data_IF_688336147730
#
_entry.id   IF_688336147730
#
_cell.length_a   1.000
_cell.length_b   1.000
_cell.length_c   1.000
_cell.angle_alpha   90.00
_cell.angle_beta   90.00
_cell.angle_gamma   90.00
#
_symmetry.space_group_name_H-M   'P 1'
#
loop_
_entity.id
_entity.type
_entity.pdbx_description
1 polymer ?
#
# COMPACT_ATOMS: atom_id res chain seq x y z
N UNK A 1 19.35 33.69 -3.86
CA UNK A 1 19.84 33.15 -3.31
C UNK A 1 18.06 32.25 -3.74
N UNK A 2 17.78 32.00 -4.71
CA UNK A 2 16.59 31.49 -5.16
C UNK A 2 16.18 29.99 -3.98
N UNK A 3 15.00 30.80 -3.34
CA UNK A 3 14.29 29.62 -2.98
C UNK A 3 13.87 28.15 -3.40
N UNK A 4 14.13 26.86 -3.92
CA UNK A 4 14.21 25.97 -4.70
C UNK A 4 12.58 24.96 -4.24
N UNK A 5 11.75 25.83 -5.45
CA UNK A 5 10.57 25.42 -5.50
C UNK A 5 10.18 23.44 -5.03
N UNK A 6 10.20 23.44 -3.93
CA UNK A 6 10.52 21.63 -2.99
C UNK A 6 8.99 21.59 -3.49
N UNK A 7 9.22 21.03 -4.77
CA UNK A 7 8.29 20.20 -5.73
C UNK A 7 7.58 18.96 -4.51
N UNK A 8 6.77 19.47 -3.79
CA UNK A 8 5.96 18.74 -2.91
C UNK A 8 4.97 17.71 -3.64
N UNK A 9 5.84 16.11 -3.74
CA UNK A 9 5.23 14.50 -4.46
C UNK A 9 4.03 14.04 -4.05
N UNK A 10 3.26 14.88 -3.45
CA UNK A 10 2.23 14.92 -2.34
C UNK A 10 1.60 14.31 -2.92
N UNK A 11 0.78 12.76 -2.76
CA UNK A 11 -0.14 12.17 -3.34
C UNK A 11 -1.61 12.71 -3.22
N UNK A 12 -2.33 12.44 -4.12
CA UNK A 12 -4.37 13.17 -3.52
C UNK A 12 -4.26 12.37 -1.91
N UNK A 13 -4.26 11.00 -1.53
CA UNK A 13 -4.55 10.77 -0.53
C UNK A 13 -3.61 11.00 0.69
N UNK A 14 -2.45 11.80 0.73
CA UNK A 14 -1.66 12.27 1.58
C UNK A 14 -2.38 13.75 1.74
N UNK A 15 -2.79 14.64 0.56
CA UNK A 15 -3.84 15.66 0.75
C UNK A 15 -4.59 15.60 1.45
N UNK A 16 -5.61 14.21 0.97
CA UNK A 16 -6.83 13.58 1.90
C UNK A 16 -6.69 13.78 3.25
N UNK A 17 -5.62 12.86 4.13
CA UNK A 17 -5.44 12.70 5.19
C UNK A 17 -5.02 14.25 5.84
N UNK A 18 -4.13 14.88 5.43
CA UNK A 18 -3.68 16.26 5.68
C UNK A 18 -4.71 16.86 5.91
N UNK A 19 -5.64 17.13 5.13
CA UNK A 19 -7.61 17.97 5.55
C UNK A 19 -7.88 17.52 7.01
N UNK A 20 -8.45 15.85 6.96
CA UNK A 20 -8.51 15.18 7.75
C UNK A 20 -7.86 15.56 9.48
N UNK A 21 -6.71 15.72 9.51
CA UNK A 21 -5.68 15.78 10.55
C UNK A 21 -5.93 17.36 10.60
N UNK A 22 -6.16 18.33 10.39
CA UNK A 22 -6.57 19.92 10.39
C UNK A 22 -8.07 19.94 10.57
N UNK A 23 -9.08 19.38 9.96
CA UNK A 23 -10.28 19.53 10.56
C UNK A 23 -10.62 18.84 12.08
N UNK A 24 -9.94 18.03 12.63
CA UNK A 24 -9.68 17.28 13.33
C UNK A 24 -9.26 18.27 15.16
N UNK A 25 -8.37 18.87 14.61
CA UNK A 25 -7.79 20.00 15.58
C UNK A 25 -8.98 20.83 16.16
N UNK A 26 -9.82 20.96 15.28
CA UNK A 26 -11.48 22.11 15.63
C UNK A 26 -12.43 21.18 16.05
N UNK A 27 -12.54 19.78 15.96
CA UNK A 27 -13.60 19.08 16.90
C UNK A 27 -12.62 17.92 17.47
N UNK A 28 -12.98 17.53 18.84
CA UNK A 28 -12.57 16.58 19.82
C UNK A 28 -13.58 15.58 19.07
N UNK A 29 -12.24 14.59 19.30
CA UNK A 29 -13.16 13.08 18.26
C UNK A 29 -14.19 12.79 19.77
N UNK A 30 -14.19 13.23 20.49
CA UNK A 30 -15.23 12.58 21.86
C UNK A 30 -16.79 11.91 21.26
N UNK A 31 -17.25 12.79 20.24
CA UNK A 31 -18.84 12.44 19.81
C UNK A 31 -19.24 12.17 18.71
N UNK A 32 -18.00 10.63 17.86
CA UNK A 32 -18.54 10.47 16.93
C UNK A 32 -18.63 8.66 16.86
N UNK A 33 -18.70 8.64 18.16
CA UNK A 33 -19.52 7.11 18.57
C UNK A 33 -21.08 7.66 19.97
N UNK A 34 -20.65 8.63 20.04
CA UNK A 34 -21.82 9.09 20.70
C UNK A 34 -23.26 10.01 20.33
N UNK A 35 -23.04 10.09 19.36
CA UNK A 35 -24.41 10.90 18.88
C UNK A 35 -25.40 10.08 17.88
N UNK A 36 -26.28 9.12 18.38
CA UNK A 36 -27.03 8.69 17.44
C UNK A 36 -28.05 9.69 16.05
N UNK A 37 -27.59 10.54 15.83
CA UNK A 37 -28.43 11.72 15.41
C UNK A 37 -27.63 11.69 13.75
N UNK A 38 -27.89 11.25 12.87
CA UNK A 38 -27.91 12.32 11.50
C UNK A 38 -26.83 11.95 10.52
N UNK A 39 -26.47 11.02 10.29
CA UNK A 39 -26.12 10.94 8.25
C UNK A 39 -26.89 10.96 7.30
N UNK A 40 -27.10 11.74 6.39
CA UNK A 40 -27.88 11.95 5.05
C UNK A 40 -27.14 10.80 4.67
N UNK A 41 -28.00 10.20 3.43
CA UNK A 41 -27.47 9.00 2.21
C UNK A 41 -27.25 10.17 1.47
N UNK A 42 -26.01 9.81 0.98
CA UNK A 42 -25.26 10.38 -0.63
C UNK A 42 -23.76 10.55 -0.67
N UNK A 43 -23.03 10.63 0.61
CA UNK A 43 -21.47 11.21 0.02
C UNK A 43 -20.60 9.46 0.76
N UNK A 44 -19.76 9.42 -0.34
CA UNK A 44 -18.29 8.83 -0.60
C UNK A 44 -18.19 8.00 0.39
N UNK A 45 -18.55 6.52 0.87
CA UNK A 45 -18.05 5.60 2.46
C UNK A 45 -16.33 5.77 2.25
N UNK A 46 -15.93 6.15 2.94
CA UNK A 46 -14.72 6.02 3.57
C UNK A 46 -13.69 7.01 4.34
N UNK A 47 -14.00 7.51 5.37
CA UNK A 47 -13.11 8.86 6.22
C UNK A 47 -12.97 8.00 7.68
N UNK A 48 -12.23 6.97 7.62
CA UNK A 48 -11.78 6.61 9.27
C UNK A 48 -10.38 6.07 9.15
N UNK A 49 -9.07 6.54 8.29
CA UNK A 49 -7.93 6.47 9.61
C UNK A 49 -6.91 7.45 9.80
N UNK A 50 -7.43 7.95 10.67
CA UNK A 50 -6.46 8.91 12.12
C UNK A 50 -5.90 8.24 12.53
N UNK A 51 -4.89 7.78 12.85
CA UNK A 51 -4.28 7.44 13.95
C UNK A 51 -4.68 7.27 15.26
N UNK A 52 -5.06 5.68 15.80
CA UNK A 52 -4.42 4.75 16.80
C UNK A 52 -5.29 3.91 16.96
N UNK A 53 -6.41 3.65 16.26
CA UNK A 53 -7.16 2.16 15.95
C UNK A 53 -7.71 1.86 14.66
N UNK A 54 -7.57 0.95 14.20
CA UNK A 54 -8.46 0.71 12.81
C UNK A 54 -10.10 1.05 12.68
N UNK A 55 -10.55 1.27 11.40
CA UNK A 55 -11.90 1.24 10.89
C UNK A 55 -11.45 0.56 9.32
N UNK A 56 -12.28 -0.50 9.79
CA UNK A 56 -12.75 -1.43 8.47
C UNK A 56 -14.41 -0.59 8.31
N UNK A 57 -15.13 -0.63 6.84
CA UNK A 57 -16.24 -0.87 6.34
C UNK A 57 -17.35 -1.13 7.04
N UNK A 58 -18.01 0.19 8.05
CA UNK A 58 -18.68 0.02 8.67
C UNK A 58 -20.33 0.07 8.43
N UNK A 59 -21.06 -0.94 8.93
CA UNK A 59 -22.46 -1.12 8.77
C UNK A 59 -22.48 0.41 9.96
N UNK A 60 -22.89 1.50 9.37
CA UNK A 60 -23.09 2.37 10.54
C UNK A 60 -24.44 2.56 11.39
N UNK A 61 -25.34 1.12 11.25
CA UNK A 61 -26.05 0.45 11.94
C UNK A 61 -25.91 -0.19 13.44
N UNK A 62 -24.66 -0.52 13.33
CA UNK A 62 -24.39 -1.18 14.68
C UNK A 62 -22.83 -1.63 14.49
N UNK A 63 -22.30 -1.19 15.91
CA UNK A 63 -20.70 -1.41 15.73
C UNK A 63 -20.88 -2.78 15.91
N UNK A 64 -20.52 -3.60 15.57
CA UNK A 64 -20.38 -5.23 15.37
C UNK A 64 -19.31 -5.52 13.99
N UNK A 65 -18.27 -5.21 14.96
CA UNK A 65 -16.60 -5.94 14.18
C UNK A 65 -16.97 -7.06 13.96
N UNK A 66 -17.68 -7.37 12.66
CA UNK A 66 -17.38 -8.85 12.39
C UNK A 66 -16.59 -9.48 11.06
N UNK A 67 -15.44 -8.98 11.84
CA UNK A 67 -14.06 -9.67 11.06
C UNK A 67 -12.94 -10.64 11.79
N UNK A 68 -13.15 -11.32 10.66
CA UNK A 68 -11.91 -12.37 11.97
C UNK A 68 -10.77 -12.01 11.78
N UNK A 69 -9.56 -11.77 13.21
CA UNK A 69 -8.91 -11.18 13.71
C UNK A 69 -8.02 -11.11 12.78
N UNK A 70 -8.06 -9.93 12.00
CA UNK A 70 -6.68 -9.25 11.13
C UNK A 70 -5.97 -8.55 11.41
N UNK A 71 -4.01 -8.99 11.31
CA UNK A 71 -3.14 -8.60 12.26
C UNK A 71 -2.97 -6.96 11.72
N UNK A 72 -2.26 -6.24 12.78
CA UNK A 72 -1.86 -4.68 11.79
C UNK A 72 -1.25 -4.67 10.80
N UNK A 73 -0.42 -5.26 10.87
CA UNK A 73 0.35 -5.45 9.31
C UNK A 73 -0.13 -5.91 8.18
N UNK A 74 -1.30 -6.67 8.23
CA UNK A 74 -2.36 -6.84 7.09
C UNK A 74 -3.30 -5.51 7.00
N UNK A 75 -3.40 -4.32 7.87
CA UNK A 75 -4.38 -3.46 8.02
C UNK A 75 -3.28 -2.32 7.22
N UNK A 76 -1.94 -2.03 7.80
CA UNK A 76 -1.06 -1.68 7.28
C UNK A 76 -1.60 -1.72 5.46
N UNK A 77 -1.44 -2.70 4.69
CA UNK A 77 -1.06 -2.96 3.57
C UNK A 77 -2.33 -2.58 3.36
N UNK A 78 -3.63 -3.06 3.52
CA UNK A 78 -4.92 -2.64 3.12
C UNK A 78 -5.10 -0.90 2.83
N UNK A 79 -4.45 -0.14 4.04
CA UNK A 79 -4.90 1.50 3.60
C UNK A 79 -3.68 1.29 2.47
N UNK A 80 -2.42 1.23 2.00
CA UNK A 80 -1.71 1.23 1.04
C UNK A 80 -2.47 1.05 -0.46
N UNK A 81 -3.11 -0.02 -0.44
CA UNK A 81 -4.04 -1.02 -1.47
C UNK A 81 -5.14 0.20 -1.71
N UNK A 82 -5.65 0.72 -0.88
CA UNK A 82 -6.47 1.70 -0.80
C UNK A 82 -6.69 3.02 -1.28
N UNK A 83 -5.50 3.25 -0.60
CA UNK A 83 -4.71 4.80 -1.07
C UNK A 83 -4.40 4.70 -3.03
N UNK A 84 -3.75 3.39 -2.93
CA UNK A 84 -3.52 3.11 -4.39
C UNK A 84 -4.53 3.29 -4.97
N UNK A 85 -5.83 3.29 -4.81
CA UNK A 85 -7.00 3.37 -5.60
C UNK A 85 -7.74 4.62 -6.09
N UNK A 86 -7.18 5.45 -4.92
CA UNK A 86 -7.26 7.08 -4.79
C UNK A 86 -6.17 7.79 -5.89
N UNK A 87 -4.71 7.35 -5.81
CA UNK A 87 -4.04 7.78 -6.67
C UNK A 87 -3.66 7.61 -7.80
N UNK A 88 -3.93 6.50 -8.14
CA UNK A 88 -3.46 5.88 -9.33
C UNK A 88 -4.08 6.66 -10.69
N UNK A 89 -4.74 7.46 -10.92
CA UNK A 89 -4.75 8.22 -12.21
C UNK A 89 -3.90 9.81 -12.07
N UNK A 90 -3.67 9.89 -10.51
CA UNK A 90 -2.74 10.92 -10.54
C UNK A 90 -1.01 10.33 -10.91
N UNK A 91 -0.86 9.47 -10.54
CA UNK A 91 0.38 8.25 -10.51
C UNK A 91 0.80 8.25 -12.21
N UNK A 92 -0.59 7.77 -12.86
CA UNK A 92 -0.56 7.43 -14.11
C UNK A 92 -0.68 8.60 -15.01
N UNK A 93 -0.63 10.01 -14.87
CA UNK A 93 -0.47 11.06 -15.01
C UNK A 93 0.79 11.73 -15.07
N UNK A 94 1.41 11.20 -14.09
CA UNK A 94 2.96 11.99 -13.67
C UNK A 94 3.79 10.73 -14.87
N UNK A 95 3.36 9.60 -15.18
CA UNK A 95 4.34 9.06 -16.41
C UNK A 95 3.91 8.87 -17.53
N UNK A 96 2.89 9.72 -18.08
CA UNK A 96 2.60 10.37 -19.21
C UNK A 96 3.57 11.52 -20.02
N UNK A 97 3.35 11.44 -21.25
CA UNK A 97 4.39 12.33 -21.94
C UNK A 97 3.38 14.04 -21.91
N UNK A 98 2.53 13.96 -21.35
CA UNK A 98 1.31 15.00 -21.53
C UNK A 98 2.21 15.96 -20.24
N UNK A 99 2.41 17.55 -20.78
CA UNK A 99 3.17 18.51 -20.74
C UNK A 99 2.23 19.08 -19.23
N UNK A 100 0.86 18.56 -19.41
CA UNK A 100 -0.04 18.67 -18.32
C UNK A 100 0.13 18.49 -16.94
N UNK A 101 1.05 17.06 -16.91
CA UNK A 101 1.22 15.95 -16.02
C UNK A 101 2.37 15.78 -16.13
N UNK A 102 3.31 17.04 -15.93
CA UNK A 102 4.85 17.00 -15.62
C UNK A 102 5.22 17.25 -14.20
N UNK A 103 5.21 16.50 -13.53
CA UNK A 103 6.21 16.25 -12.56
C UNK A 103 7.20 16.01 -11.95
N UNK A 104 8.61 16.53 -11.76
CA UNK A 104 9.76 15.97 -11.25
C UNK A 104 9.39 15.30 -9.76
N UNK A 105 9.06 14.36 -10.37
CA UNK A 105 8.20 13.52 -8.97
C UNK A 105 8.34 11.83 -9.15
N UNK A 106 9.40 11.60 -10.32
CA UNK A 106 9.51 10.19 -10.89
C UNK A 106 10.28 9.46 -9.57
N UNK A 107 11.18 10.24 -8.85
CA UNK A 107 11.41 8.90 -7.77
C UNK A 107 10.96 8.35 -6.75
N UNK A 108 10.12 9.44 -6.63
CA UNK A 108 8.93 9.25 -5.24
C UNK A 108 7.92 8.12 -5.60
N UNK A 109 7.20 8.88 -6.99
CA UNK A 109 6.58 7.56 -7.25
C UNK A 109 7.00 6.54 -7.33
N UNK A 110 8.48 6.16 -8.09
CA UNK A 110 8.87 4.72 -8.36
C UNK A 110 9.06 3.95 -6.72
N UNK A 111 9.23 4.68 -6.01
CA UNK A 111 9.22 4.40 -4.21
C UNK A 111 7.79 3.59 -4.08
N UNK A 112 6.97 4.23 -4.37
CA UNK A 112 5.34 4.14 -4.16
C UNK A 112 5.15 2.78 -4.58
N UNK A 113 5.64 2.73 -6.18
CA UNK A 113 5.11 1.59 -7.32
C UNK A 113 5.73 0.59 -6.88
N UNK A 114 6.86 0.80 -6.36
CA UNK A 114 7.87 -0.81 -5.84
C UNK A 114 6.75 -1.00 -4.48
N UNK A 115 6.59 -0.21 -3.51
CA UNK A 115 6.06 -0.90 -2.43
C UNK A 115 4.43 -1.11 -2.46
N UNK A 116 3.81 -0.96 -3.52
CA UNK A 116 1.96 -0.88 -4.65
C UNK A 116 2.51 -2.79 -4.91
N UNK A 117 3.60 -2.86 -5.62
CA UNK A 117 3.95 -3.91 -6.92
C UNK A 117 4.55 -5.19 -5.51
N UNK A 118 4.84 -4.69 -4.43
CA UNK A 118 5.27 -5.99 -3.31
C UNK A 118 4.22 -6.58 -2.49
N UNK A 119 3.04 -5.37 -2.31
CA UNK A 119 1.93 -5.58 -1.45
C UNK A 119 0.77 -6.16 -2.38
N UNK A 120 1.01 -5.99 -3.45
CA UNK A 120 0.05 -6.89 -4.92
C UNK A 120 1.09 -8.13 -5.22
N UNK A 121 1.87 -8.70 -4.90
CA UNK A 121 1.80 -9.97 -5.06
C UNK A 121 2.06 -10.58 -3.51
N UNK A 122 1.93 -10.25 -2.87
CA UNK A 122 1.99 -10.92 -1.75
C UNK A 122 0.16 -11.09 -1.70
N UNK A 123 -0.53 -9.95 -1.83
CA UNK A 123 -2.11 -10.36 -1.68
C UNK A 123 -2.64 -11.03 -2.83
N UNK A 124 -1.96 -10.75 -4.47
CA UNK A 124 -2.06 -12.02 -5.67
C UNK A 124 -2.69 -13.68 -4.89
N UNK A 125 -1.59 -13.91 -3.69
CA UNK A 125 -1.73 -15.00 -3.63
C UNK A 125 -2.81 -15.27 -2.14
N UNK A 126 -2.74 -14.38 -1.60
CA UNK A 126 -3.84 -14.58 0.04
C UNK A 126 -5.08 -14.22 -0.88
N UNK A 127 -5.27 -13.72 -1.73
CA UNK A 127 -7.30 -13.71 -2.11
C UNK A 127 -7.11 -14.49 -3.09
N UNK A 128 -5.78 -15.32 -3.94
CA UNK A 128 -6.53 -16.37 -4.94
C UNK A 128 -7.26 -17.62 -3.75
N UNK A 129 -6.45 -17.69 -2.92
CA UNK A 129 -6.74 -18.88 -1.85
C UNK A 129 -7.51 -18.85 -0.75
N UNK A 130 -8.79 -20.11 -0.97
CA UNK A 130 -10.18 -19.91 -0.17
C UNK A 130 -9.28 -20.25 1.15
N UNK A 131 -8.58 -20.64 1.82
CA UNK A 131 -8.12 -21.01 3.07
C UNK A 131 -8.16 -19.45 4.05
N UNK A 132 -7.16 -18.55 3.13
CA UNK A 132 -6.83 -17.08 3.48
C UNK A 132 -7.56 -15.66 3.16
N UNK A 133 -8.36 -16.62 2.21
CA UNK A 133 -9.23 -15.41 1.56
C UNK A 133 -9.98 -14.07 2.80
N UNK A 134 -9.61 -14.21 4.11
CA UNK A 134 -10.37 -14.00 4.94
C UNK A 134 -9.60 -12.43 5.31
N UNK A 135 -8.17 -12.97 4.85
CA UNK A 135 -7.38 -11.62 4.81
C UNK A 135 -7.59 -10.37 3.28
N UNK A 136 -8.60 -11.41 2.72
CA UNK A 136 -8.32 -10.33 1.52
C UNK A 136 -9.27 -9.01 1.88
N UNK A 137 -9.12 -7.97 1.02
CA UNK A 137 -9.52 -6.80 1.43
C UNK A 137 -10.84 -6.88 0.17
N UNK A 138 -12.24 -6.64 0.75
CA UNK A 138 -13.76 -6.32 0.24
C UNK A 138 -13.17 -5.81 -1.35
N UNK A 139 -12.48 -4.56 -1.59
CA UNK A 139 -12.19 -3.65 -2.57
C UNK A 139 -11.15 -4.32 -3.43
N UNK A 140 -10.51 -5.80 -3.01
CA UNK A 140 -9.46 -6.06 -4.12
C UNK A 140 -9.81 -6.25 -5.37
N UNK A 141 -10.95 -6.21 -5.93
CA UNK A 141 -11.06 -6.34 -7.06
C UNK A 141 -10.98 -5.10 -7.55
N UNK A 142 -11.21 -4.16 -7.27
CA UNK A 142 -11.49 -2.56 -8.02
C UNK A 142 -9.79 -2.37 -7.69
N UNK A 143 -8.74 -3.17 -6.79
CA UNK A 143 -7.95 -2.44 -6.93
C UNK A 143 -6.65 -2.94 -7.87
N UNK A 144 -7.74 -4.34 -8.30
CA UNK A 144 -7.21 -5.28 -9.09
C UNK A 144 -6.89 -4.37 -10.76
N UNK A 145 -7.89 -3.95 -10.46
CA UNK A 145 -8.45 -3.40 -12.01
C UNK A 145 -7.48 -2.51 -12.28
N UNK A 146 -7.50 -0.82 -11.31
CA UNK A 146 -6.72 -0.09 -11.61
C UNK A 146 -5.50 -0.10 -11.26
N UNK A 147 -5.00 -1.14 -10.82
CA UNK A 147 -3.26 -1.63 -10.89
C UNK A 147 -2.94 -2.21 -12.05
N UNK A 148 -4.21 -2.94 -12.74
CA UNK A 148 -3.61 -3.85 -13.95
C UNK A 148 -3.34 -2.47 -15.39
N UNK A 149 -4.43 -1.50 -15.03
CA UNK A 149 -4.09 -0.39 -16.12
C UNK A 149 -2.91 0.61 -15.67
N UNK A 150 -1.84 0.61 -14.88
CA UNK A 150 -0.74 1.26 -14.16
C UNK A 150 0.23 0.38 -14.07
N UNK A 151 0.00 -0.80 -14.45
CA UNK A 151 1.15 -2.04 -13.91
C UNK A 151 2.75 -1.59 -14.94
N UNK A 152 2.41 -1.32 -16.11
CA UNK A 152 4.01 -1.12 -17.06
C UNK A 152 4.44 0.13 -16.45
N UNK A 153 3.91 0.70 -15.44
CA UNK A 153 4.64 1.99 -14.97
C UNK A 153 6.01 1.82 -14.03
N UNK A 154 5.62 0.26 -13.37
CA UNK A 154 6.89 -0.28 -12.89
C UNK A 154 7.93 -0.73 -13.63
N UNK A 155 7.84 -0.89 -14.83
CA UNK A 155 8.79 -0.63 -16.44
C UNK A 155 10.02 0.39 -16.27
N UNK A 156 8.95 1.51 -15.89
CA UNK A 156 9.51 2.61 -15.93
C UNK A 156 10.49 3.18 -15.01
N UNK A 157 10.50 2.99 -14.43
CA UNK A 157 10.82 2.85 -12.97
C UNK A 157 12.40 1.78 -12.60
N UNK A 158 12.51 1.05 -13.34
CA UNK A 158 13.71 0.33 -13.42
C UNK A 158 15.37 1.19 -13.35
N UNK A 159 15.44 2.04 -13.89
CA UNK A 159 16.57 2.75 -13.73
C UNK A 159 16.37 3.80 -12.32
N UNK A 160 15.67 4.28 -11.67
CA UNK A 160 15.27 4.09 -10.57
C UNK A 160 15.86 3.16 -9.76
N UNK A 161 14.75 2.19 -9.85
CA UNK A 161 14.92 1.09 -8.64
C UNK A 161 17.06 0.53 -8.57
N UNK A 162 17.60 0.85 -9.71
CA UNK A 162 18.58 0.28 -10.08
C UNK A 162 19.64 1.31 -9.14
N UNK A 163 19.64 2.56 -9.51
CA UNK A 163 19.58 3.60 -8.82
C UNK A 163 19.98 3.62 -7.36
N UNK A 164 18.66 3.57 -6.79
CA UNK A 164 18.51 3.07 -5.19
C UNK A 164 19.01 1.62 -4.81
N UNK A 165 19.24 0.87 -6.06
CA UNK A 165 20.01 -0.76 -4.83
C UNK A 165 18.75 -1.22 -5.02
N UNK A 166 17.76 -1.04 -5.64
CA UNK A 166 16.09 -2.38 -5.44
C UNK A 166 16.81 -3.23 -6.19
N UNK A 167 16.32 -4.38 -6.20
CA UNK A 167 16.12 -5.58 -7.17
C UNK A 167 15.22 -6.73 -6.93
N UNK A 168 14.62 -7.20 -8.20
CA UNK A 168 13.77 -8.34 -8.00
C UNK A 168 14.43 -9.57 -7.43
N UNK A 169 13.73 -9.99 -6.20
CA UNK A 169 14.35 -11.41 -5.34
C UNK A 169 12.79 -12.43 -5.28
N UNK A 170 13.06 -13.59 -5.26
CA UNK A 170 12.00 -14.79 -4.55
C UNK A 170 12.35 -14.61 -3.36
N UNK A 171 10.91 -14.52 -2.82
CA UNK A 171 10.93 -14.54 -1.01
C UNK A 171 10.13 -15.94 -0.38
N UNK A 172 10.61 -16.17 0.28
CA UNK A 172 9.92 -17.49 0.86
C UNK A 172 8.60 -16.37 1.20
N UNK A 173 7.23 -17.22 1.06
CA UNK A 173 5.99 -16.78 1.55
C UNK A 173 5.38 -17.94 2.79
N UNK A 174 5.76 -17.03 3.93
CA UNK A 174 5.19 -18.18 5.24
C UNK A 174 3.83 -18.27 5.45
N UNK A 175 2.50 -17.82 4.33
CA UNK A 175 1.19 -17.99 5.03
C UNK A 175 0.75 -19.27 5.32
N UNK A 176 1.53 -20.06 4.13
CA UNK A 176 0.57 -21.44 4.09
C UNK A 176 2.02 -22.88 4.64
N UNK A 177 2.18 -22.60 5.57
CA UNK A 177 3.42 -23.83 5.31
C UNK A 177 3.97 -24.13 4.52
N UNK A 178 3.59 -24.27 3.30
CA UNK A 178 4.57 -24.66 1.91
C UNK A 178 5.38 -24.10 1.70
N UNK A 179 6.74 -24.48 0.99
CA UNK A 179 7.66 -23.63 0.60
C UNK A 179 7.13 -22.91 -0.62
N UNK A 180 6.12 -21.82 -0.85
CA UNK A 180 6.22 -21.28 -1.61
C UNK A 180 6.87 -19.52 -1.69
N UNK A 181 7.13 -19.23 -3.30
CA UNK A 181 8.29 -17.77 -3.00
C UNK A 181 7.13 -17.25 -4.27
N UNK A 182 7.40 -15.79 -3.68
CA UNK A 182 7.04 -14.85 -4.62
C UNK A 182 7.83 -14.18 -4.46
N UNK A 183 7.92 -13.16 -6.05
CA UNK A 183 8.94 -12.15 -6.56
C UNK A 183 8.52 -10.44 -5.95
N UNK A 184 9.41 -10.26 -4.99
CA UNK A 184 9.51 -9.28 -4.46
C UNK A 184 11.04 -7.90 -4.71
N UNK A 185 10.46 -6.81 -4.78
CA UNK A 185 11.85 -5.57 -4.70
C UNK A 185 12.94 -5.93 -3.20
N UNK A 186 13.75 -6.03 -3.41
CA UNK A 186 14.49 -5.94 -2.27
C UNK A 186 15.26 -5.20 -1.74
N UNK A 187 16.08 -4.35 -0.67
CA UNK A 187 17.19 -3.44 -1.46
C UNK A 187 18.16 -3.87 -0.99
N UNK A 188 19.76 -3.46 -1.34
CA UNK A 188 20.90 -4.33 -1.36
C UNK A 188 21.35 -3.81 -0.38
N UNK A 189 21.39 -3.16 0.44
CA UNK A 189 21.51 -2.98 1.81
C UNK A 189 21.29 -4.26 2.83
N UNK A 190 20.33 -4.88 2.71
CA UNK A 190 19.15 -5.57 3.49
C UNK A 190 19.90 -7.40 3.29
N UNK A 191 21.22 -8.14 3.04
CA UNK A 191 21.92 -9.59 2.87
C UNK A 191 22.03 -9.72 1.18
N UNK A 192 23.60 -9.60 0.93
CA UNK A 192 24.11 -10.55 0.67
C UNK A 192 24.34 -10.52 -1.38
N UNK A 193 25.59 -10.17 -1.83
CA UNK A 193 25.54 -10.19 -3.15
C UNK A 193 25.00 -11.51 -3.88
N UNK A 194 24.75 -12.62 -2.96
CA UNK A 194 24.26 -14.44 -3.51
C UNK A 194 22.70 -13.99 -3.75
N UNK A 195 22.25 -13.33 -2.60
CA UNK A 195 20.85 -13.23 -3.07
C UNK A 195 20.23 -12.69 -4.62
N UNK A 196 21.23 -11.77 -4.82
CA UNK A 196 21.25 -11.60 -6.35
C UNK A 196 21.93 -12.32 -7.44
N UNK A 197 22.56 -13.41 -7.25
CA UNK A 197 23.10 -13.72 -8.08
C UNK A 197 22.25 -15.33 -8.04
N UNK A 198 21.61 -15.62 -7.33
CA UNK A 198 20.84 -17.19 -7.01
C UNK A 198 19.59 -16.60 -7.61
N UNK A 199 18.85 -15.16 -7.12
CA UNK A 199 17.53 -14.59 -7.30
C UNK A 199 16.53 -14.81 -6.44
N UNK A 200 17.18 -15.93 -5.21
CA UNK A 200 16.34 -16.47 -4.04
C UNK A 200 16.70 -15.67 -2.73
N UNK A 201 16.08 -15.32 -2.32
CA UNK A 201 15.53 -14.89 -0.65
C UNK A 201 16.23 -16.22 0.55
N UNK A 202 17.48 -15.68 1.20
CA UNK A 202 17.92 -17.16 2.20
C UNK A 202 17.67 -16.70 3.44
N UNK A 203 16.52 -14.96 3.47
CA UNK A 203 16.32 -14.84 4.88
C UNK A 203 15.75 -16.06 6.01
N UNK A 204 14.74 -16.89 5.26
CA UNK A 204 14.10 -17.27 5.55
C UNK A 204 14.69 -18.32 6.27
N UNK A 205 15.78 -19.15 5.82
CA UNK A 205 16.70 -20.36 5.88
C UNK A 205 17.97 -20.02 6.72
N UNK A 206 18.17 -18.38 6.92
CA UNK A 206 19.02 -17.90 7.84
C UNK A 206 18.34 -17.64 9.14
N UNK A 207 17.04 -17.29 9.00
CA UNK A 207 16.52 -17.42 10.55
C UNK A 207 16.29 -18.62 10.97
N UNK A 208 15.81 -19.75 10.51
CA UNK A 208 16.02 -21.19 11.05
C UNK A 208 17.08 -21.24 11.51
N UNK A 209 18.56 -21.13 10.87
CA UNK A 209 19.62 -21.56 11.17
C UNK A 209 20.19 -20.67 12.09
N UNK A 210 19.75 -19.54 12.46
CA UNK A 210 20.54 -19.02 13.93
C UNK A 210 19.61 -19.03 15.45
N UNK A 211 18.59 -19.66 15.33
CA UNK A 211 17.71 -20.43 16.26
C UNK A 211 18.19 -21.90 16.94
N UNK A 212 19.14 -22.43 16.34
CA UNK A 212 20.16 -23.89 16.75
C UNK A 212 21.31 -23.47 17.32
#
# INVERSE_FOLDING_TARGET
MEISDTNNCELPSEKYYRKLDNDTKTTTYGNYCDSNENIVSGEHPLSILTSRNFVINFNIGECNINHSPIGIDYLKKWKIIYDYSLNYEHVKCAFQTDEDCSENCKEDYCRYILSIFNIYKGFEHICSNATINQRCPYFWKDFQKNYSETSHIESKCKDVYDKLGFYKVKMYFGELGIEEYIEQYESTYMFSFFEKLIGYSIKYYLSKTIHY
#
